data_IF_188364476101
#
_entry.id   IF_188364476101
#
_cell.length_a   1.000
_cell.length_b   1.000
_cell.length_c   1.000
_cell.angle_alpha   90.00
_cell.angle_beta   90.00
_cell.angle_gamma   90.00
#
_symmetry.space_group_name_H-M   'P 1'
#
loop_
_entity.id
_entity.type
_entity.pdbx_description
1 polymer ?
#
# COMPACT_ATOMS: atom_id res chain seq x y z
N UNK A 1 10.30 0.76 35.69
CA UNK A 1 10.09 0.64 34.20
C UNK A 1 8.65 1.82 34.37
N UNK A 2 8.85 3.06 33.43
CA UNK A 2 7.95 3.86 33.10
C UNK A 2 7.12 3.48 32.48
N UNK A 3 5.86 2.62 33.13
CA UNK A 3 4.62 2.67 32.31
C UNK A 3 4.13 3.44 30.87
N UNK A 4 3.76 4.90 31.78
CA UNK A 4 3.54 5.81 31.00
C UNK A 4 3.95 5.98 29.97
N UNK A 5 5.11 6.09 29.31
CA UNK A 5 6.68 6.12 28.22
C UNK A 5 5.77 5.68 26.93
N UNK A 6 5.31 3.88 27.50
CA UNK A 6 5.27 2.65 26.40
C UNK A 6 3.59 3.20 26.61
N UNK A 7 2.74 3.47 27.61
CA UNK A 7 1.26 4.04 26.66
C UNK A 7 1.23 5.21 25.66
N UNK A 8 1.80 6.15 25.64
CA UNK A 8 1.76 7.16 25.20
C UNK A 8 2.34 7.27 23.53
N UNK A 9 3.62 6.27 23.48
CA UNK A 9 4.02 5.75 22.13
C UNK A 9 2.91 5.11 21.55
N UNK A 10 2.38 4.49 22.27
CA UNK A 10 1.61 3.24 21.33
C UNK A 10 -0.01 3.91 20.92
N UNK A 11 0.07 5.19 21.77
CA UNK A 11 -1.67 5.98 21.66
C UNK A 11 -1.11 6.91 20.14
N UNK A 12 0.04 7.38 20.31
CA UNK A 12 0.05 7.50 18.59
C UNK A 12 0.89 6.79 17.56
N UNK A 13 1.42 5.91 17.39
CA UNK A 13 1.64 4.66 16.75
C UNK A 13 0.43 4.08 15.94
N UNK A 14 -0.51 4.00 16.91
CA UNK A 14 -1.91 2.89 16.40
C UNK A 14 -2.51 4.05 15.13
N UNK A 15 -2.73 5.15 15.24
CA UNK A 15 -3.24 6.10 14.77
C UNK A 15 -2.80 6.25 13.10
N UNK A 16 -1.38 6.54 12.89
CA UNK A 16 -0.39 6.17 12.35
C UNK A 16 -0.28 5.03 11.31
N UNK A 17 -0.34 3.96 12.11
CA UNK A 17 -0.54 2.43 10.96
C UNK A 17 -1.51 2.36 10.67
N UNK A 18 -2.81 2.91 11.28
CA UNK A 18 -4.05 2.47 10.81
C UNK A 18 -4.36 3.54 9.66
N UNK A 19 -3.59 4.82 9.48
CA UNK A 19 -3.67 5.25 8.40
C UNK A 19 -2.88 4.76 7.08
N UNK A 20 -1.58 4.74 7.56
CA UNK A 20 -0.63 4.20 6.44
C UNK A 20 -1.33 2.46 6.10
N UNK A 21 -2.05 1.49 6.67
CA UNK A 21 -2.96 0.87 6.01
C UNK A 21 -4.07 1.04 5.04
N UNK A 22 -4.89 2.29 5.57
CA UNK A 22 -5.47 2.71 4.42
C UNK A 22 -4.88 3.17 3.29
N UNK A 23 -3.71 4.04 3.85
CA UNK A 23 -3.19 4.58 2.24
C UNK A 23 -2.96 3.43 1.31
N UNK A 24 -2.14 1.97 2.08
CA UNK A 24 -1.52 0.92 1.10
C UNK A 24 -3.16 0.14 0.35
N UNK A 25 -4.32 0.13 1.10
CA UNK A 25 -5.81 0.00 0.61
C UNK A 25 -6.12 1.01 -0.54
N UNK A 26 -6.20 2.32 -0.50
CA UNK A 26 -6.00 2.97 -1.63
C UNK A 26 -5.55 2.82 -2.91
N UNK A 27 -4.11 2.66 -2.67
CA UNK A 27 -3.37 1.68 -3.68
C UNK A 27 -3.64 0.90 -4.26
N UNK A 28 -4.17 -0.35 -3.64
CA UNK A 28 -4.20 -1.54 -3.95
C UNK A 28 -5.99 -1.40 -4.94
N UNK A 29 -6.76 -0.94 -4.47
CA UNK A 29 -7.37 -0.56 -5.02
C UNK A 29 -7.75 0.24 -6.37
N UNK A 30 -7.01 1.41 -6.21
CA UNK A 30 -6.75 1.56 -7.82
C UNK A 30 -6.05 0.94 -8.52
N UNK A 31 -5.11 0.05 -8.04
CA UNK A 31 -4.11 -0.59 -8.99
C UNK A 31 -4.78 -1.74 -9.63
N UNK A 32 -6.30 -2.25 -8.98
CA UNK A 32 -7.31 -3.19 -9.27
C UNK A 32 -8.14 -2.83 -10.83
N UNK A 33 -8.17 -1.35 -10.45
CA UNK A 33 -9.25 -0.54 -10.98
C UNK A 33 -8.31 -0.61 -12.68
N UNK A 34 -7.23 0.12 -12.61
CA UNK A 34 -6.30 0.35 -13.47
C UNK A 34 -6.26 -0.85 -14.32
N UNK A 35 -5.85 -2.45 -13.68
CA UNK A 35 -5.75 -3.64 -14.19
C UNK A 35 -7.41 -4.32 -15.05
N UNK A 36 -8.06 -3.53 -14.32
CA UNK A 36 -9.36 -3.92 -15.48
C UNK A 36 -9.47 -3.06 -16.25
N UNK A 37 -8.97 -2.32 -15.80
CA UNK A 37 -9.39 -1.16 -17.44
C UNK A 37 -8.26 -1.51 -18.87
N UNK A 38 -7.33 -2.02 -18.29
CA UNK A 38 -6.46 -3.18 -19.16
C UNK A 38 -6.55 -3.83 -19.34
N UNK A 39 -7.77 -4.88 -19.00
CA UNK A 39 -7.87 -6.10 -19.33
C UNK A 39 -9.68 -5.99 -20.13
N UNK A 40 -9.89 -4.85 -20.04
CA UNK A 40 -11.01 -4.33 -21.09
C UNK A 40 -10.82 -4.24 -22.78
N UNK A 41 -9.30 -2.72 -22.44
CA UNK A 41 -8.80 -2.56 -23.46
C UNK A 41 -8.32 -3.63 -24.42
N UNK A 42 -7.32 -4.43 -23.54
CA UNK A 42 -6.60 -5.74 -24.14
C UNK A 42 -8.30 -6.80 -24.88
N UNK A 43 -8.71 -7.04 -24.66
CA UNK A 43 -10.13 -7.84 -24.70
C UNK A 43 -11.10 -7.17 -25.74
N UNK A 44 -10.98 -6.00 -26.28
CA UNK A 44 -11.55 -4.65 -27.54
C UNK A 44 -9.90 -4.63 -28.43
N UNK A 45 -8.79 -4.75 -28.22
CA UNK A 45 -7.78 -4.45 -29.15
C UNK A 45 -7.73 -3.50 -29.25
N UNK A 46 -8.16 -3.09 -28.47
CA UNK A 46 -8.53 -1.35 -28.47
C UNK A 46 -7.45 0.01 -27.82
N UNK A 47 -6.65 0.88 -28.06
CA UNK A 47 -6.01 1.87 -27.66
C UNK A 47 -4.51 1.51 -27.26
N UNK A 48 -3.61 0.64 -28.32
CA UNK A 48 -2.21 0.13 -27.71
C UNK A 48 -1.63 1.32 -27.21
N UNK A 49 -1.51 2.21 -27.59
CA UNK A 49 -0.96 3.45 -26.64
C UNK A 49 -1.31 3.45 -25.32
N UNK A 50 -2.38 3.69 -25.34
CA UNK A 50 -3.04 3.94 -23.43
C UNK A 50 -2.82 2.55 -22.51
N UNK A 51 -3.03 1.45 -23.46
CA UNK A 51 -2.68 0.41 -22.86
C UNK A 51 -1.04 0.27 -22.02
N UNK A 52 -0.24 0.35 -22.73
CA UNK A 52 1.13 1.01 -22.61
C UNK A 52 1.04 2.16 -21.77
N UNK A 53 0.55 2.70 -21.83
CA UNK A 53 0.40 3.68 -20.47
C UNK A 53 0.11 3.19 -19.33
N UNK A 54 -1.19 2.41 -19.55
CA UNK A 54 -1.79 1.93 -18.32
C UNK A 54 -1.18 0.69 -17.70
N UNK A 55 0.00 -0.16 -18.27
CA UNK A 55 0.69 -0.88 -18.26
C UNK A 55 1.85 -0.43 -17.07
N UNK A 56 2.29 0.94 -17.71
CA UNK A 56 2.98 1.14 -16.78
C UNK A 56 3.25 2.19 -15.43
N UNK A 57 1.85 2.78 -15.59
CA UNK A 57 1.07 2.87 -14.42
C UNK A 57 0.85 2.11 -13.23
N UNK A 58 0.37 0.97 -13.73
CA UNK A 58 -0.06 -0.18 -13.24
C UNK A 58 1.59 -0.55 -12.01
N UNK A 59 2.26 -0.97 -12.73
CA UNK A 59 3.67 -0.90 -12.44
C UNK A 59 4.13 -0.01 -11.40
N UNK A 60 3.89 1.20 -11.64
CA UNK A 60 3.98 2.09 -10.29
C UNK A 60 3.41 2.43 -9.30
N UNK A 61 1.83 2.08 -9.49
CA UNK A 61 1.67 1.30 -8.18
C UNK A 61 1.49 0.31 -7.87
N UNK A 62 2.00 -0.70 -8.03
CA UNK A 62 2.38 -1.94 -7.20
C UNK A 62 4.03 -1.67 -6.77
N UNK A 63 4.89 -0.97 -7.76
CA UNK A 63 6.39 -0.91 -6.52
C UNK A 63 5.92 0.24 -5.36
N UNK A 64 5.28 1.36 -5.79
CA UNK A 64 4.43 1.84 -4.41
C UNK A 64 3.88 0.78 -3.24
N UNK A 65 2.91 -0.11 -3.63
CA UNK A 65 1.97 -0.46 -2.32
C UNK A 65 3.77 -1.19 -1.71
N UNK A 66 4.21 -2.39 -2.69
CA UNK A 66 5.76 -3.37 -2.14
C UNK A 66 6.15 -2.02 -1.08
N UNK A 67 6.51 -1.27 -1.57
CA UNK A 67 7.69 -0.44 -0.86
C UNK A 67 6.78 0.04 0.27
N UNK A 68 5.27 0.54 0.25
CA UNK A 68 4.65 0.86 1.57
C UNK A 68 4.44 -0.48 2.18
N UNK A 69 4.42 -1.47 1.78
CA UNK A 69 4.47 -2.66 2.63
C UNK A 69 5.40 -3.00 3.43
N UNK A 70 6.39 -3.06 2.94
CA UNK A 70 7.52 -3.16 3.46
C UNK A 70 7.72 -2.11 4.67
N UNK A 71 7.75 -0.75 4.43
CA UNK A 71 7.59 0.75 5.54
C UNK A 71 7.15 0.22 7.07
N UNK A 72 6.68 -1.01 6.92
CA UNK A 72 5.97 -0.84 8.64
C UNK A 72 6.85 -1.96 9.53
N UNK A 73 7.52 -0.88 9.74
CA UNK A 73 8.25 -0.78 10.93
C UNK A 73 8.09 -1.48 12.30
N UNK A 74 7.25 -2.71 12.05
CA UNK A 74 6.89 -3.34 13.52
C UNK A 74 7.61 -3.21 14.54
N UNK A 75 7.24 -2.23 15.54
CA UNK A 75 7.85 -2.81 16.75
C UNK A 75 8.03 -4.09 16.81
N UNK A 76 9.52 -4.32 16.73
CA UNK A 76 10.29 -5.75 17.61
C UNK A 76 9.46 -6.22 19.40
N UNK A 77 8.59 -6.62 19.04
CA UNK A 77 7.74 -7.61 20.42
C UNK A 77 8.95 -7.49 21.22
N UNK A 78 9.16 -7.08 22.25
CA UNK A 78 10.29 -7.62 23.01
C UNK A 78 10.22 -9.41 23.16
N UNK A 79 10.52 -9.92 22.64
CA UNK A 79 11.12 -11.20 22.64
C UNK A 79 11.66 -11.33 24.54
N UNK A 80 11.09 -12.03 25.31
CA UNK A 80 11.21 -11.83 26.44
C UNK A 80 12.26 -12.26 27.25
N UNK A 81 13.68 -11.20 27.85
CA UNK A 81 14.63 -11.56 28.34
C UNK A 81 13.75 -11.33 29.57
#
# INVERSE_FOLDING_TARGET
MDYRNLAAGNAEAMPALLKHVSDMQCLATRLHAVMGIVTHLDNEEACPEGRVFLCNYAEDLADKLSLGLDQVNLPLGRANQ
#
